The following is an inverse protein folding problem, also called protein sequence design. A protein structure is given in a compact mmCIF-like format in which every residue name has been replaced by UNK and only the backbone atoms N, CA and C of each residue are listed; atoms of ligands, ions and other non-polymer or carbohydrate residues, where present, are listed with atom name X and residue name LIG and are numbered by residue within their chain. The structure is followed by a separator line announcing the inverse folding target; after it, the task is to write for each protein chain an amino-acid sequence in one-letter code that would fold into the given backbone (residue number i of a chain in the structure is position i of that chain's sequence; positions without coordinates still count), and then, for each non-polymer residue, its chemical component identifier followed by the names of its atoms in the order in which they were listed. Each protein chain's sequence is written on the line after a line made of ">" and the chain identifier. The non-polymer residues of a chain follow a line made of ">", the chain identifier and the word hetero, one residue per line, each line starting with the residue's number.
data_IF_527686775154
#
_entry.id   IF_527686775154
#
_cell.length_a   1.000
_cell.length_b   1.000
_cell.length_c   1.000
_cell.angle_alpha   90.00
_cell.angle_beta   90.00
_cell.angle_gamma   90.00
#
_symmetry.space_group_name_H-M   'P 1'
#
loop_
_entity.id
_entity.type
_entity.pdbx_description
1 polymer ?
#
# COMPACT_ATOMS: atom_id res chain seq x y z
N UNK A 1 41.75 -63.77 20.58
CA UNK A 1 40.54 -63.96 19.70
C UNK A 1 39.89 -62.56 20.42
N UNK A 2 38.86 -62.59 19.12
CA UNK A 2 38.88 -60.86 18.29
C UNK A 2 38.09 -59.78 19.57
N UNK A 3 38.56 -58.76 19.37
CA UNK A 3 37.53 -57.54 19.87
C UNK A 3 36.70 -56.93 18.76
N UNK A 4 35.66 -56.79 19.19
CA UNK A 4 34.35 -56.44 18.74
C UNK A 4 34.32 -54.95 18.66
N UNK A 5 34.52 -54.24 17.47
CA UNK A 5 34.39 -52.55 17.70
C UNK A 5 33.06 -52.52 17.18
N UNK A 6 32.09 -51.98 18.36
CA UNK A 6 30.57 -51.73 17.60
C UNK A 6 31.07 -50.32 16.52
N UNK A 7 31.44 -50.29 15.88
CA UNK A 7 30.20 -49.04 14.59
C UNK A 7 29.37 -48.23 14.75
N UNK A 8 29.16 -47.38 15.58
CA UNK A 8 27.46 -46.47 15.94
C UNK A 8 27.54 -45.62 14.44
N UNK A 9 26.86 -46.49 13.55
CA UNK A 9 26.00 -45.41 12.03
C UNK A 9 25.54 -44.38 12.67
N UNK A 10 25.69 -42.85 12.69
CA UNK A 10 24.98 -41.98 12.94
C UNK A 10 24.03 -41.57 11.77
N UNK A 11 23.00 -42.22 11.91
CA UNK A 11 21.75 -42.06 10.49
C UNK A 11 21.42 -40.28 10.90
N UNK A 12 22.27 -39.38 9.94
CA UNK A 12 21.66 -37.63 9.43
C UNK A 12 20.62 -38.11 8.85
N UNK A 13 19.37 -37.85 9.15
CA UNK A 13 17.81 -37.98 8.73
C UNK A 13 18.01 -36.54 8.02
N UNK A 14 18.74 -36.18 6.63
CA UNK A 14 18.37 -35.01 5.74
C UNK A 14 16.57 -35.18 5.32
N UNK A 15 16.60 -34.00 6.09
CA UNK A 15 14.88 -33.68 6.02
C UNK A 15 15.12 -33.15 4.14
N UNK A 16 14.43 -34.21 3.51
CA UNK A 16 13.93 -33.77 1.85
C UNK A 16 12.40 -32.57 2.13
N UNK A 17 13.05 -31.45 2.39
CA UNK A 17 11.82 -30.66 1.85
C UNK A 17 11.37 -30.98 0.04
N UNK A 18 10.67 -30.91 -0.08
CA UNK A 18 9.70 -31.34 -1.42
C UNK A 18 10.19 -30.83 -2.42
N UNK A 19 11.09 -30.56 -3.17
CA UNK A 19 11.19 -30.09 -4.31
C UNK A 19 10.36 -28.96 -4.71
N UNK A 20 9.04 -29.61 -4.98
CA UNK A 20 7.95 -28.84 -5.02
C UNK A 20 7.73 -27.24 -4.20
N UNK A 21 7.79 -27.44 -2.83
CA UNK A 21 7.97 -26.40 -1.78
C UNK A 21 9.00 -25.15 -1.70
N UNK A 22 10.47 -26.09 -2.13
CA UNK A 22 11.48 -24.77 -2.83
C UNK A 22 11.15 -24.12 -4.06
N UNK A 23 10.47 -24.67 -5.11
CA UNK A 23 10.20 -24.22 -5.84
C UNK A 23 9.25 -22.98 -5.80
N UNK A 24 8.23 -23.57 -5.44
CA UNK A 24 6.90 -22.34 -5.08
C UNK A 24 7.29 -21.39 -3.98
N UNK A 25 8.39 -21.36 -2.88
CA UNK A 25 8.76 -20.16 -1.82
C UNK A 25 9.53 -19.53 -3.01
N UNK A 26 10.43 -20.54 -3.71
CA UNK A 26 11.44 -19.34 -5.09
C UNK A 26 10.44 -18.20 -5.69
N UNK A 27 9.37 -18.84 -6.20
CA UNK A 27 8.32 -18.14 -6.99
C UNK A 27 7.72 -16.52 -5.97
N UNK A 28 7.63 -16.88 -4.88
CA UNK A 28 6.86 -16.08 -4.53
C UNK A 28 7.90 -14.88 -3.83
N UNK A 29 9.09 -15.39 -4.05
CA UNK A 29 9.94 -14.08 -3.19
C UNK A 29 10.73 -13.41 -4.48
N UNK A 30 9.93 -13.08 -5.56
CA UNK A 30 10.28 -13.05 -6.84
C UNK A 30 8.76 -11.89 -7.23
N UNK A 31 8.28 -11.97 -6.48
CA UNK A 31 6.94 -11.38 -6.81
C UNK A 31 7.09 -9.89 -7.12
N UNK A 32 6.40 -9.25 -7.85
CA UNK A 32 6.26 -7.65 -7.40
C UNK A 32 5.59 -7.38 -6.12
N UNK A 33 6.21 -5.95 -5.73
CA UNK A 33 5.54 -5.49 -4.72
C UNK A 33 4.94 -4.17 -4.71
N UNK A 34 2.96 -4.30 -4.51
CA UNK A 34 2.60 -2.97 -4.89
C UNK A 34 2.18 -2.44 -3.41
N UNK A 35 2.75 -0.71 -3.20
CA UNK A 35 2.69 -0.30 -2.54
C UNK A 35 1.64 0.87 -2.47
N UNK A 36 0.34 0.30 -1.48
CA UNK A 36 -0.98 1.51 -1.79
C UNK A 36 -0.89 2.08 -1.00
N UNK A 37 -0.90 3.39 -0.55
CA UNK A 37 -1.21 4.71 -0.19
C UNK A 37 -1.13 6.15 -0.60
N UNK A 38 -1.17 6.75 0.61
CA UNK A 38 -1.41 8.33 0.51
C UNK A 38 -0.33 9.13 -0.31
N UNK A 39 0.04 10.75 0.35
CA UNK A 39 1.61 11.01 0.18
C UNK A 39 2.58 10.38 0.56
N UNK A 40 2.23 9.97 2.46
CA UNK A 40 3.23 9.23 2.52
C UNK A 40 4.55 7.78 1.83
N UNK A 41 3.24 7.52 1.23
CA UNK A 41 3.60 6.20 0.07
C UNK A 41 4.27 6.65 -0.89
N UNK A 42 3.25 7.65 -1.83
CA UNK A 42 3.90 8.48 -2.84
C UNK A 42 5.52 9.01 -2.35
N UNK A 43 5.22 9.87 -1.78
CA UNK A 43 6.82 10.13 -0.98
C UNK A 43 6.98 12.00 -1.03
N UNK A 44 8.15 12.67 -0.45
CA UNK A 44 8.43 13.80 -0.57
C UNK A 44 9.46 14.19 -1.61
N UNK A 45 8.66 14.91 -2.70
CA UNK A 45 10.10 15.78 -3.25
C UNK A 45 11.13 15.65 -2.71
N UNK A 46 11.21 16.97 -1.72
CA UNK A 46 12.78 17.03 -0.64
C UNK A 46 13.18 15.93 0.06
N UNK A 47 12.49 14.78 -0.29
CA UNK A 47 13.52 13.37 0.30
C UNK A 47 14.61 12.95 -0.83
N UNK A 48 14.26 13.78 -1.87
CA UNK A 48 15.49 13.14 -2.87
C UNK A 48 14.37 12.81 -4.49
N UNK A 49 13.33 13.01 -4.40
CA UNK A 49 12.26 12.83 -5.36
C UNK A 49 11.90 11.36 -4.97
N UNK A 50 11.07 10.68 -6.00
CA UNK A 50 10.89 8.84 -5.90
C UNK A 50 12.24 8.34 -5.45
N UNK A 51 13.44 8.35 -5.42
CA UNK A 51 14.57 7.33 -4.66
C UNK A 51 13.90 7.76 -3.06
N UNK A 52 14.18 8.64 -2.37
CA UNK A 52 13.87 9.10 -0.90
C UNK A 52 12.58 8.18 -0.77
N UNK A 53 11.40 8.05 -1.87
CA UNK A 53 10.20 6.61 -0.83
C UNK A 53 10.99 5.66 -0.39
N UNK A 54 9.62 5.17 0.71
CA UNK A 54 10.47 4.11 1.38
C UNK A 54 9.87 2.65 0.28
N UNK A 55 8.78 3.32 -1.10
CA UNK A 55 8.75 1.97 -1.70
C UNK A 55 10.08 1.66 -2.92
N UNK A 56 10.28 2.89 -3.24
CA UNK A 56 12.39 2.86 -3.51
C UNK A 56 13.47 2.48 -3.30
N UNK A 57 13.11 2.84 -1.84
CA UNK A 57 14.34 2.03 -0.67
C UNK A 57 14.07 0.54 -0.51
N UNK A 58 12.75 0.28 -0.36
CA UNK A 58 12.33 -1.40 -0.07
C UNK A 58 13.05 -2.26 -1.58
N UNK A 59 13.12 -1.46 -2.74
CA UNK A 59 13.35 -2.02 -3.99
C UNK A 59 14.91 -2.36 -3.95
N UNK A 60 15.85 -1.36 -3.44
CA UNK A 60 17.02 -1.46 -3.27
C UNK A 60 17.32 -2.10 -2.11
N UNK A 61 16.99 -2.40 -0.91
CA UNK A 61 17.14 -3.37 0.26
C UNK A 61 16.74 -4.72 -0.37
N UNK A 62 15.83 -4.96 -1.14
CA UNK A 62 15.52 -6.20 -2.21
C UNK A 62 16.16 -6.50 -3.08
N UNK A 63 17.34 -5.90 -3.26
CA UNK A 63 18.21 -6.63 -4.87
C UNK A 63 17.70 -6.10 -5.80
N UNK A 64 16.87 -5.10 -5.79
CA UNK A 64 16.18 -4.36 -6.91
C UNK A 64 15.13 -5.07 -7.77
N UNK A 65 14.45 -6.20 -6.50
CA UNK A 65 13.10 -6.54 -6.52
C UNK A 65 11.86 -5.22 -7.26
N UNK A 66 10.89 -5.72 -8.03
CA UNK A 66 9.96 -4.65 -8.40
C UNK A 66 9.18 -4.32 -7.84
N UNK A 67 9.17 -2.85 -7.14
CA UNK A 67 8.60 -2.41 -6.05
C UNK A 67 7.30 -1.03 -7.09
N UNK A 68 6.49 -1.06 -7.17
CA UNK A 68 5.21 -0.49 -7.77
C UNK A 68 5.02 0.50 -6.75
N UNK A 69 4.68 1.67 -6.87
CA UNK A 69 4.55 2.96 -6.02
C UNK A 69 2.87 3.89 -6.25
N UNK A 70 2.23 2.88 -5.73
CA UNK A 70 0.74 3.90 -6.07
C UNK A 70 0.43 4.43 -4.37
N UNK A 71 1.82 5.22 -4.29
CA UNK A 71 0.93 6.32 -3.08
C UNK A 71 0.39 7.38 -4.19
N UNK A 72 -0.58 8.05 -3.71
CA UNK A 72 -0.95 9.48 -4.33
C UNK A 72 -1.58 10.47 -2.95
N UNK A 73 -1.06 11.81 -3.13
CA UNK A 73 -1.28 12.70 -2.33
C UNK A 73 -2.90 12.57 -1.43
N UNK A 74 -3.18 13.37 -0.89
CA UNK A 74 -4.06 13.76 -0.18
C UNK A 74 -5.49 12.71 -0.59
N UNK A 75 -5.17 11.32 0.11
CA UNK A 75 -6.13 10.24 -0.35
C UNK A 75 -6.46 9.66 0.94
N UNK A 76 -7.67 9.54 1.39
CA UNK A 76 -8.37 8.65 2.09
C UNK A 76 -8.47 7.42 2.11
N UNK A 77 -8.22 6.94 3.21
CA UNK A 77 -8.48 4.88 2.88
C UNK A 77 -9.68 4.80 1.81
N UNK A 78 -10.32 5.12 1.93
CA UNK A 78 -12.26 4.40 0.70
C UNK A 78 -11.58 5.08 -0.93
N UNK A 79 -10.44 5.99 -0.64
CA UNK A 79 -10.28 6.54 -2.37
C UNK A 79 -8.53 5.42 -2.50
N UNK A 80 -8.01 5.19 -1.66
CA UNK A 80 -7.42 4.22 -1.47
C UNK A 80 -7.63 2.98 -2.11
N UNK A 81 -8.38 2.71 -1.79
CA UNK A 81 -9.13 0.81 -1.43
C UNK A 81 -10.14 0.55 -3.04
N UNK A 82 -10.64 1.99 -3.32
CA UNK A 82 -11.35 2.17 -4.94
C UNK A 82 -10.27 1.63 -6.05
N UNK A 83 -8.87 2.50 -5.56
CA UNK A 83 -7.93 2.57 -6.86
C UNK A 83 -7.24 1.20 -6.63
N UNK A 84 -7.27 0.55 -5.58
CA UNK A 84 -6.98 -1.17 -5.29
C UNK A 84 -7.52 -2.08 -5.79
N UNK A 85 -8.60 -1.63 -6.03
CA UNK A 85 -10.41 -2.40 -6.80
C UNK A 85 -10.74 -3.09 -5.39
N UNK A 86 -10.92 -2.71 -4.54
CA UNK A 86 -11.45 -3.04 -3.36
C UNK A 86 -12.59 -2.38 -2.95
N UNK A 87 -12.89 -1.14 -3.30
CA UNK A 87 -14.05 -0.99 -3.73
C UNK A 87 -14.45 -0.70 -5.06
N UNK A 88 -15.49 -1.39 -5.56
CA UNK A 88 -15.58 -1.15 -7.05
C UNK A 88 -16.56 0.25 -7.64
N UNK A 89 -16.11 0.98 -8.27
CA UNK A 89 -16.41 2.03 -9.07
C UNK A 89 -17.69 1.59 -9.72
N UNK A 90 -18.63 1.96 -10.03
CA UNK A 90 -19.17 1.77 -11.22
C UNK A 90 -19.81 3.35 -11.95
N UNK A 91 -19.66 3.31 -13.36
CA UNK A 91 -19.36 4.25 -13.95
C UNK A 91 -20.57 3.90 -15.02
N UNK A 92 -20.97 5.35 -15.42
CA UNK A 92 -21.73 5.18 -16.78
C UNK A 92 -21.50 6.49 -17.64
N UNK A 93 -21.00 6.36 -18.56
CA UNK A 93 -20.64 7.46 -20.12
C UNK A 93 -21.67 8.12 -20.93
N UNK A 94 -21.20 9.13 -21.52
CA UNK A 94 -22.32 10.04 -22.19
C UNK A 94 -22.84 9.00 -23.03
N UNK A 95 -24.41 9.10 -23.08
CA UNK A 95 -24.64 8.79 -24.09
C UNK A 95 -24.98 6.70 -24.65
N UNK A 96 -24.24 6.30 -23.31
CA UNK A 96 -23.86 4.95 -22.78
C UNK A 96 -23.11 4.11 -24.46
N UNK A 97 -22.10 5.36 -24.45
CA UNK A 97 -21.63 4.42 -26.00
C UNK A 97 -20.11 5.66 -25.52
N UNK A 98 -19.55 4.55 -25.95
CA UNK A 98 -17.50 4.87 -25.97
C UNK A 98 -17.33 5.28 -27.28
N UNK A 99 -16.62 6.51 -27.41
CA UNK A 99 -16.21 6.58 -28.98
C UNK A 99 -14.72 5.70 -29.34
N UNK A 100 -14.75 5.98 -30.53
CA UNK A 100 -13.48 5.39 -31.57
C UNK A 100 -11.86 5.74 -30.48
N UNK A 101 -12.11 7.26 -30.41
CA UNK A 101 -10.75 7.57 -29.89
C UNK A 101 -10.89 8.54 -28.56
N UNK A 102 -10.07 8.92 -28.08
CA UNK A 102 -9.97 10.04 -27.28
C UNK A 102 -10.76 9.77 -25.49
N UNK A 103 -10.59 10.98 -24.83
CA UNK A 103 -11.46 10.75 -23.46
C UNK A 103 -13.17 10.89 -23.29
N UNK A 104 -13.75 10.11 -22.73
CA UNK A 104 -14.87 10.22 -22.77
C UNK A 104 -15.40 10.76 -20.88
N UNK A 105 -16.01 11.72 -20.99
CA UNK A 105 -16.67 11.98 -19.46
C UNK A 105 -17.55 11.01 -18.75
N UNK A 106 -16.86 10.19 -17.57
CA UNK A 106 -17.99 9.36 -17.03
C UNK A 106 -18.44 10.10 -15.81
N UNK A 107 -19.77 9.45 -15.22
CA UNK A 107 -20.17 9.64 -14.26
C UNK A 107 -20.52 8.76 -13.19
N UNK A 108 -20.13 8.61 -11.89
CA UNK A 108 -19.68 7.62 -10.85
C UNK A 108 -21.40 7.32 -10.14
N UNK A 109 -22.21 6.63 -10.62
CA UNK A 109 -23.16 6.12 -10.14
C UNK A 109 -23.54 5.08 -8.53
N UNK A 110 -22.51 4.98 -8.09
CA UNK A 110 -22.29 4.32 -7.15
C UNK A 110 -21.80 4.54 -5.50
N UNK A 111 -21.37 6.04 -5.67
CA UNK A 111 -20.47 6.75 -4.87
C UNK A 111 -19.39 6.47 -4.71
N UNK A 112 -18.61 5.45 -4.89
CA UNK A 112 -17.26 4.86 -4.85
C UNK A 112 -16.30 5.76 -5.80
N UNK A 113 -15.86 6.82 -5.76
CA UNK A 113 -14.87 7.70 -6.75
C UNK A 113 -13.63 6.72 -6.38
N UNK A 114 -13.09 6.58 -8.45
CA UNK A 114 -11.64 6.24 -8.27
C UNK A 114 -10.94 7.88 -8.59
N UNK A 115 -10.15 8.39 -7.63
CA UNK A 115 -9.66 9.35 -7.56
C UNK A 115 -8.33 8.96 -8.11
N UNK A 116 -8.29 9.66 -9.98
CA UNK A 116 -6.87 9.44 -10.80
C UNK A 116 -5.59 9.99 -9.82
N UNK A 117 -4.56 9.56 -9.85
CA UNK A 117 -2.98 9.83 -10.05
C UNK A 117 -3.29 10.66 -11.18
N UNK A 118 -3.67 11.66 -11.18
CA UNK A 118 -3.78 12.87 -12.18
C UNK A 118 -3.99 12.20 -13.47
N UNK A 119 -3.15 12.44 -14.84
CA UNK A 119 -3.01 12.19 -16.01
C UNK A 119 -2.74 10.61 -16.48
N UNK A 120 -1.97 10.16 -14.61
CA UNK A 120 -1.56 8.69 -15.26
C UNK A 120 -2.87 8.29 -15.67
N UNK A 121 -3.70 8.31 -14.50
CA UNK A 121 -4.91 7.39 -14.23
C UNK A 121 -5.18 6.28 -13.59
N UNK A 122 -5.90 5.51 -13.68
CA UNK A 122 -6.40 4.14 -12.34
C UNK A 122 -6.43 2.70 -14.08
N UNK A 123 -5.70 2.37 -14.34
CA UNK A 123 -5.77 1.74 -15.38
C UNK A 123 -6.84 0.32 -14.78
N UNK A 124 -7.53 -0.14 -15.58
CA UNK A 124 -8.77 -1.30 -15.83
C UNK A 124 -9.27 -1.31 -17.17
N UNK A 125 -9.98 -2.40 -16.93
CA UNK A 125 -11.25 -2.85 -18.02
C UNK A 125 -12.68 -1.91 -17.68
N UNK A 126 -13.38 -0.86 -18.98
CA UNK A 126 -14.90 -0.96 -18.57
C UNK A 126 -15.14 -1.40 -19.70
N UNK A 127 -16.50 -2.52 -19.40
CA UNK A 127 -17.32 -3.67 -20.30
C UNK A 127 -16.40 -4.45 -21.61
N UNK A 128 -15.01 -4.58 -20.83
CA UNK A 128 -14.13 -5.54 -21.90
C UNK A 128 -12.99 -4.83 -22.23
N UNK A 129 -13.15 -3.65 -22.05
CA UNK A 129 -12.79 -2.46 -23.11
C UNK A 129 -11.06 -1.97 -21.95
N UNK A 130 -10.28 -2.48 -22.45
CA UNK A 130 -9.10 -1.98 -21.66
C UNK A 130 -8.63 -0.62 -21.54
N UNK A 131 -8.47 0.49 -20.51
CA UNK A 131 -8.14 1.93 -20.50
C UNK A 131 -8.01 2.16 -19.03
N UNK A 132 -8.37 3.27 -18.76
CA UNK A 132 -8.24 4.18 -17.48
C UNK A 132 -9.29 4.94 -17.07
N UNK A 133 -9.18 5.15 -16.19
CA UNK A 133 -10.51 6.52 -15.42
C UNK A 133 -8.95 7.25 -15.25
N UNK A 134 -9.56 8.63 -15.56
CA UNK A 134 -8.28 9.65 -15.22
C UNK A 134 -9.21 10.90 -15.17
N UNK A 135 -8.33 11.91 -14.37
CA UNK A 135 -8.80 13.45 -14.82
C UNK A 135 -8.03 14.36 -15.38
N UNK A 136 -8.99 14.76 -16.43
CA UNK A 136 -8.28 16.00 -17.35
C UNK A 136 -9.14 17.39 -16.49
N UNK A 137 -8.32 18.42 -17.34
CA UNK A 137 -8.63 19.92 -16.77
C UNK A 137 -10.21 20.36 -16.80
N UNK A 138 -10.85 19.56 -17.88
CA UNK A 138 -12.21 19.85 -18.04
C UNK A 138 -13.07 18.80 -17.63
N UNK A 139 -12.78 17.89 -17.43
CA UNK A 139 -13.35 16.48 -16.25
C UNK A 139 -12.58 16.22 -15.21
N UNK A 140 -14.08 16.25 -14.09
CA UNK A 140 -13.36 15.45 -13.19
C UNK A 140 -12.88 13.69 -13.05
N UNK A 141 -13.64 13.31 -13.93
CA UNK A 141 -13.27 12.18 -14.52
C UNK A 141 -14.09 11.47 -15.99
N UNK A 142 -12.61 11.00 -16.61
CA UNK A 142 -13.17 10.33 -17.80
C UNK A 142 -12.11 9.39 -17.75
N UNK A 143 -12.93 8.37 -18.95
CA UNK A 143 -12.52 7.34 -19.35
C UNK A 143 -11.83 7.07 -20.33
N UNK A 144 -10.35 6.30 -20.94
CA UNK A 144 -9.64 6.98 -21.71
C UNK A 144 -9.21 5.56 -22.58
N UNK A 145 -9.80 4.67 -23.47
CA UNK A 145 -9.50 3.40 -23.69
C UNK A 145 -7.62 3.20 -24.32
N UNK A 146 -7.36 2.21 -24.06
CA UNK A 146 -5.66 1.90 -24.15
C UNK A 146 -5.39 1.89 -25.63
N UNK A 147 -6.12 1.61 -26.19
CA UNK A 147 -5.88 1.44 -28.02
C UNK A 147 -7.56 2.10 -28.26
N UNK A 148 -7.73 2.74 -29.56
CA UNK A 148 -8.57 2.92 -30.54
C UNK A 148 -9.14 1.76 -31.08
N UNK A 149 -10.38 2.09 -31.41
CA UNK A 149 -11.43 1.30 -31.94
C UNK A 149 -12.78 1.80 -32.67
N UNK A 150 -13.07 0.80 -32.77
CA UNK A 150 -15.23 1.17 -33.27
C UNK A 150 -15.42 1.73 -31.83
N UNK A 151 -16.35 2.80 -32.06
CA UNK A 151 -17.47 3.10 -31.13
C UNK A 151 -18.06 1.94 -30.31
N UNK A 152 -18.25 1.71 -28.82
CA UNK A 152 -18.79 0.58 -28.01
C UNK A 152 -19.74 1.11 -27.43
N UNK A 153 -21.15 0.58 -27.37
CA UNK A 153 -21.99 0.16 -26.45
C UNK A 153 -21.65 0.21 -25.24
N UNK A 154 -21.49 0.63 -23.81
CA UNK A 154 -21.30 0.96 -22.36
C UNK A 154 -23.03 0.59 -21.78
N UNK A 155 -23.31 -0.45 -21.30
CA UNK A 155 -24.47 -0.18 -20.18
C UNK A 155 -24.25 1.56 -19.06
N UNK A 156 -25.22 1.35 -19.19
CA UNK A 156 -25.14 2.57 -17.68
C UNK A 156 -24.92 1.41 -16.07
N UNK A 157 -24.18 2.18 -15.03
CA UNK A 157 -23.93 1.43 -13.87
C UNK A 157 -23.01 0.11 -14.22
N UNK A 158 -22.10 0.33 -15.49
CA UNK A 158 -21.33 -0.84 -15.64
C UNK A 158 -19.80 -0.52 -14.49
N UNK A 159 -19.57 -1.40 -14.21
CA UNK A 159 -18.28 -2.13 -13.27
C UNK A 159 -16.72 -0.90 -14.02
N UNK A 160 -16.23 -0.77 -13.16
CA UNK A 160 -15.05 -0.31 -13.79
C UNK A 160 -13.85 -1.29 -12.80
N UNK A 161 -13.09 -2.25 -14.05
CA UNK A 161 -12.47 -3.34 -12.96
C UNK A 161 -10.70 -2.60 -13.32
N UNK A 162 -10.34 -2.21 -11.85
CA UNK A 162 -9.11 -2.54 -11.92
C UNK A 162 -8.06 -3.08 -11.95
N UNK A 163 -7.20 -2.78 -12.97
CA UNK A 163 -5.93 -4.11 -13.19
C UNK A 163 -5.52 -4.95 -12.11
N UNK A 164 -5.79 -6.62 -12.45
CA UNK A 164 -5.54 -7.39 -11.14
C UNK A 164 -3.89 -7.14 -10.45
N UNK A 165 -3.69 -6.85 -9.24
CA UNK A 165 -2.33 -7.05 -8.64
C UNK A 165 -2.24 -7.69 -7.54
N UNK A 166 -3.54 -8.89 -7.36
CA UNK A 166 -4.09 -9.29 -6.09
C UNK A 166 -2.85 -10.64 -5.89
N UNK A 167 -2.11 -11.25 -7.13
CA UNK A 167 -1.04 -12.10 -6.40
C UNK A 167 -0.03 -11.99 -5.97
N UNK A 168 0.19 -10.48 -6.01
CA UNK A 168 1.61 -9.60 -6.14
C UNK A 168 1.57 -9.34 -4.53
N UNK A 169 2.38 -9.34 -3.73
CA UNK A 169 3.12 -8.29 -2.46
C UNK A 169 2.35 -7.44 -2.52
N UNK A 170 1.11 -7.50 -1.43
CA UNK A 170 0.86 -5.71 -1.50
C UNK A 170 0.87 -5.00 0.48
N UNK A 171 1.49 -3.89 0.22
CA UNK A 171 1.59 -3.23 1.11
C UNK A 171 0.75 -2.20 1.16
N UNK A 172 0.12 -1.84 2.08
CA UNK A 172 -1.14 -1.31 2.35
C UNK A 172 -0.72 -0.24 3.64
N UNK A 173 -0.71 1.27 3.11
CA UNK A 173 -0.73 2.19 4.55
C UNK A 173 -1.46 3.44 4.06
N UNK A 174 -2.74 3.71 4.83
CA UNK A 174 -3.74 4.05 4.69
C UNK A 174 -4.26 4.28 6.28
N UNK A 175 -5.08 5.87 6.07
CA UNK A 175 -6.26 6.06 7.09
C UNK A 175 -5.56 7.77 7.79
N UNK A 176 -3.96 8.12 7.04
CA UNK A 176 -3.75 9.24 8.09
C UNK A 176 -4.71 10.42 7.55
N UNK A 177 -5.17 10.32 6.10
CA UNK A 177 -5.64 11.46 5.82
C UNK A 177 -7.42 11.11 6.27
N UNK A 178 -7.80 10.06 6.78
CA UNK A 178 -8.97 9.56 7.17
C UNK A 178 -9.09 10.40 8.35
N UNK A 179 -7.93 10.51 9.46
CA UNK A 179 -7.70 10.95 10.62
C UNK A 179 -7.52 12.61 10.48
N UNK A 180 -7.08 13.22 9.73
CA UNK A 180 -6.74 14.63 9.04
C UNK A 180 -8.53 15.19 9.03
N UNK A 181 -9.34 14.70 7.85
CA UNK A 181 -10.46 14.93 8.22
C UNK A 181 -11.75 14.60 8.88
N UNK A 182 -11.34 13.97 9.99
CA UNK A 182 -11.99 13.92 11.04
C UNK A 182 -12.85 12.15 10.32
N UNK A 183 -12.89 11.91 9.21
CA UNK A 183 -13.87 10.75 8.45
C UNK A 183 -13.17 9.31 8.92
N UNK A 184 -12.85 8.85 9.89
CA UNK A 184 -12.29 7.62 10.45
C UNK A 184 -13.06 6.45 10.61
N UNK A 185 -14.64 6.92 10.55
CA UNK A 185 -15.80 5.18 10.79
C UNK A 185 -15.77 4.07 10.09
N UNK A 186 -15.15 4.33 8.76
CA UNK A 186 -14.60 3.50 7.59
C UNK A 186 -13.20 2.49 7.59
N UNK A 187 -12.60 3.73 8.34
CA UNK A 187 -11.27 3.29 7.84
C UNK A 187 -10.31 1.59 8.22
N UNK A 188 -10.96 1.63 9.25
CA UNK A 188 -10.85 -0.16 9.34
C UNK A 188 -11.35 -1.30 8.26
N UNK A 189 -12.34 -0.63 8.00
CA UNK A 189 -13.39 -1.72 7.07
C UNK A 189 -12.82 -1.25 5.61
N UNK A 190 -12.23 -0.51 5.38
CA UNK A 190 -12.09 0.28 3.95
C UNK A 190 -10.40 -0.56 3.85
N UNK A 191 -9.85 -0.64 4.83
CA UNK A 191 -8.54 -1.74 4.69
C UNK A 191 -8.73 -3.33 5.35
N UNK A 192 -9.54 -3.59 5.67
CA UNK A 192 -10.06 -4.93 5.43
C UNK A 192 -10.58 -5.01 4.26
N UNK A 193 -11.44 -4.45 3.41
CA UNK A 193 -11.63 -4.91 1.38
C UNK A 193 -10.56 -5.15 0.88
N UNK A 194 -9.25 -3.98 1.29
CA UNK A 194 -8.00 -4.10 0.37
C UNK A 194 -7.30 -5.26 0.85
N UNK A 195 -7.22 -5.52 2.19
CA UNK A 195 -6.57 -7.17 2.56
C UNK A 195 -6.85 -8.03 1.82
N UNK A 196 -8.68 -8.34 1.59
CA UNK A 196 -9.89 -9.18 1.51
C UNK A 196 -9.53 -9.82 -0.22
N UNK A 197 -9.22 -8.45 -0.95
CA UNK A 197 -8.98 -9.02 -2.27
C UNK A 197 -7.35 -9.68 -2.66
N UNK A 198 -6.67 -9.57 -1.58
CA UNK A 198 -5.12 -9.54 -1.90
C UNK A 198 -5.05 -11.25 -1.70
N UNK A 199 -4.69 -12.00 -2.93
CA UNK A 199 -4.53 -13.36 -2.99
C UNK A 199 -3.58 -14.10 -2.32
N UNK A 200 -3.42 -15.10 -1.89
CA UNK A 200 -2.67 -16.16 -0.84
C UNK A 200 -2.52 -15.23 0.42
N UNK A 201 -3.31 -14.45 0.86
CA UNK A 201 -3.01 -13.52 1.95
C UNK A 201 -1.50 -12.60 2.35
N UNK A 202 -0.86 -12.60 1.10
CA UNK A 202 -0.34 -11.64 1.11
C UNK A 202 0.56 -9.97 1.46
N UNK A 203 -0.33 -9.62 2.12
CA UNK A 203 -0.17 -8.29 2.19
C UNK A 203 0.20 -7.93 3.98
N UNK A 204 0.64 -6.45 3.91
CA UNK A 204 1.06 -6.28 4.94
C UNK A 204 0.08 -4.59 5.09
N UNK A 205 0.04 -4.11 6.47
CA UNK A 205 -0.82 -3.31 7.11
C UNK A 205 0.08 -2.53 7.54
N UNK A 206 0.51 -1.31 7.25
CA UNK A 206 1.53 -0.46 7.75
C UNK A 206 0.67 0.29 8.66
N UNK A 207 0.66 0.77 10.33
CA UNK A 207 0.30 1.93 11.47
C UNK A 207 0.78 3.06 10.92
N UNK A 208 -1.02 3.63 11.27
CA UNK A 208 -0.99 5.52 10.52
C UNK A 208 -0.10 5.99 11.44
N UNK A 209 0.34 7.06 11.04
CA UNK A 209 1.67 7.85 11.81
C UNK A 209 0.59 9.26 12.21
N UNK A 210 1.19 9.64 13.36
CA UNK A 210 0.84 10.98 14.21
C UNK A 210 2.05 11.91 14.07
N UNK A 211 1.62 13.03 13.48
CA UNK A 211 2.21 14.10 13.13
C UNK A 211 2.64 15.30 14.55
N UNK A 212 3.28 16.46 14.14
CA UNK A 212 3.66 17.61 14.97
C UNK A 212 2.31 18.31 15.36
N UNK A 213 2.21 18.60 16.75
CA UNK A 213 0.80 18.93 17.41
C UNK A 213 -0.23 17.91 18.01
N UNK A 214 0.40 16.01 16.95
CA UNK A 214 -0.73 15.35 17.57
C UNK A 214 -0.05 14.14 18.64
N UNK A 215 0.86 14.91 19.41
CA UNK A 215 0.97 13.76 20.71
C UNK A 215 0.18 13.34 21.74
N UNK A 216 0.80 12.89 22.48
CA UNK A 216 -0.27 11.97 23.80
C UNK A 216 -0.87 12.92 24.41
N UNK A 217 -2.11 12.93 24.77
CA UNK A 217 -3.01 13.85 25.22
C UNK A 217 -4.07 14.26 24.78
N UNK A 218 -3.88 14.37 23.29
CA UNK A 218 -4.72 14.89 22.08
C UNK A 218 -5.75 14.06 21.16
N UNK A 219 -6.75 14.68 20.88
CA UNK A 219 -7.74 13.56 20.29
C UNK A 219 -7.23 13.25 19.12
N UNK A 220 -6.69 13.27 18.40
CA UNK A 220 -6.10 12.94 17.15
C UNK A 220 -5.19 12.14 17.26
N UNK A 221 -4.43 12.03 18.37
CA UNK A 221 -3.18 11.14 18.60
C UNK A 221 -4.46 9.56 19.28
N UNK A 222 -5.38 10.17 20.38
CA UNK A 222 -6.27 9.05 20.71
C UNK A 222 -6.60 8.22 20.16
N UNK A 223 -7.67 9.28 18.56
CA UNK A 223 -7.92 8.09 17.38
C UNK A 223 -6.64 7.53 16.31
N UNK A 224 -5.71 7.80 16.58
CA UNK A 224 -4.78 7.28 15.99
C UNK A 224 -4.17 6.35 16.22
N UNK A 225 -3.94 6.41 17.51
CA UNK A 225 -3.84 4.71 18.82
C UNK A 225 -4.96 4.15 18.28
N UNK A 226 -6.42 4.73 18.50
CA UNK A 226 -7.17 3.26 18.32
C UNK A 226 -7.66 2.96 17.69
N UNK A 227 -7.44 3.46 16.39
CA UNK A 227 -7.06 2.99 14.58
C UNK A 227 -6.18 1.78 14.77
N UNK A 228 -4.80 2.24 15.31
CA UNK A 228 -3.85 1.19 15.19
C UNK A 228 -4.21 0.21 16.00
N UNK A 229 -4.53 -0.08 16.80
CA UNK A 229 -4.88 -0.99 17.71
C UNK A 229 -6.02 -1.78 17.21
N UNK A 230 -6.72 -1.07 16.45
CA UNK A 230 -8.39 -2.21 15.67
C UNK A 230 -7.02 -3.43 14.70
N UNK A 231 -6.61 -2.10 13.91
CA UNK A 231 -5.75 -2.68 12.81
C UNK A 231 -4.68 -3.93 13.04
N UNK A 232 -3.78 -3.82 14.54
CA UNK A 232 -3.05 -4.39 15.28
C UNK A 232 -3.73 -6.19 15.38
N UNK A 233 -5.09 -5.95 16.46
CA UNK A 233 -5.88 -6.88 17.09
C UNK A 233 -7.15 -7.69 15.58
N UNK A 234 -7.02 -7.24 13.78
CA UNK A 234 -7.59 -7.24 12.81
C UNK A 234 -6.61 -8.62 12.21
N UNK A 235 -4.83 -8.09 12.43
CA UNK A 235 -4.16 -8.54 11.20
C UNK A 235 -2.99 -8.87 12.10
N UNK A 236 -3.21 -9.13 13.27
CA UNK A 236 -2.02 -9.99 13.88
C UNK A 236 -0.38 -10.29 13.43
N UNK A 237 -1.33 -10.72 12.27
CA UNK A 237 -0.01 -11.56 11.64
C UNK A 237 0.59 -10.92 10.30
N UNK A 238 -0.18 -9.46 9.55
CA UNK A 238 -0.16 -8.74 8.79
C UNK A 238 0.23 -7.40 8.99
N UNK A 239 0.54 -6.60 10.54
CA UNK A 239 -0.03 -5.96 11.12
C UNK A 239 1.81 -5.33 11.22
N UNK A 240 2.43 -4.29 10.80
CA UNK A 240 3.67 -3.31 11.43
C UNK A 240 3.40 -2.11 11.86
N UNK A 241 3.84 -1.95 13.14
CA UNK A 241 3.85 -0.77 13.79
C UNK A 241 4.89 0.10 13.59
N UNK A 242 5.10 0.44 12.45
CA UNK A 242 5.86 1.76 12.07
C UNK A 242 6.17 2.74 12.75
N UNK A 243 4.87 3.62 13.30
CA UNK A 243 4.79 4.40 13.91
C UNK A 243 5.38 4.62 15.19
N UNK A 244 5.54 3.18 16.51
CA UNK A 244 6.15 3.22 17.57
C UNK A 244 8.08 2.89 17.24
N UNK A 245 7.98 2.23 15.71
CA UNK A 245 9.48 2.53 15.68
C UNK A 245 10.25 3.44 15.00
N UNK A 246 9.22 4.01 14.30
CA UNK A 246 10.21 5.75 14.06
C UNK A 246 10.39 6.81 15.02
N UNK A 247 9.14 6.69 16.26
CA UNK A 247 9.14 7.74 17.84
C UNK A 247 10.49 7.08 18.15
N UNK A 248 10.78 5.88 18.00
CA UNK A 248 11.82 5.68 19.42
C UNK A 248 13.25 5.78 18.43
N UNK A 249 13.29 6.25 16.93
CA UNK A 249 14.71 7.28 16.40
C UNK A 249 14.73 8.06 16.29
N UNK A 250 14.48 8.89 17.69
CA UNK A 250 15.27 9.94 18.10
C UNK A 250 16.89 10.65 18.06
N UNK A 251 16.81 11.31 17.88
CA UNK A 251 18.33 11.89 18.31
C UNK A 251 19.04 12.11 19.26
N UNK A 252 19.91 12.54 19.22
CA UNK A 252 20.05 13.50 20.57
C UNK A 252 20.28 14.99 20.95
N UNK A 253 19.51 15.42 19.38
CA UNK A 253 18.70 17.05 19.81
C UNK A 253 17.71 17.26 20.88
N UNK A 254 17.57 18.44 21.66
CA UNK A 254 16.35 18.42 22.62
C UNK A 254 15.08 18.43 22.31
N UNK A 255 14.44 18.67 20.70
CA UNK A 255 13.68 18.64 19.95
C UNK A 255 13.38 17.14 19.79
N UNK A 256 14.10 15.93 19.01
CA UNK A 256 13.73 15.12 18.79
C UNK A 256 13.49 14.24 20.50
N UNK A 257 14.45 14.58 21.56
CA UNK A 257 13.92 14.03 22.65
C UNK A 257 12.61 14.41 23.87
N UNK A 258 12.17 15.80 23.36
CA UNK A 258 10.32 16.43 23.25
C UNK A 258 9.88 15.84 22.25
N UNK A 259 10.06 15.83 21.03
CA UNK A 259 9.16 14.63 20.11
C UNK A 259 8.77 13.20 20.84
N UNK A 260 9.85 12.55 21.12
CA UNK A 260 10.06 11.12 21.68
C UNK A 260 8.96 11.00 22.86
N UNK A 261 9.08 11.92 23.76
CA UNK A 261 8.56 12.35 24.83
C UNK A 261 6.92 12.45 25.22
N UNK A 262 6.54 13.39 23.63
CA UNK A 262 5.20 13.53 23.65
C UNK A 262 4.62 12.09 22.65
N UNK A 263 5.58 10.60 22.37
CA UNK A 263 4.71 10.42 21.68
C UNK A 263 4.45 10.06 20.07
N UNK A 264 5.96 11.52 19.44
CA UNK A 264 5.55 11.84 18.37
C UNK A 264 6.66 11.16 17.57
N UNK A 265 6.69 11.29 16.19
CA UNK A 265 7.69 10.78 14.89
C UNK A 265 8.49 12.10 15.16
N UNK A 266 9.92 12.05 15.72
CA UNK A 266 10.49 12.96 15.74
C UNK A 266 11.30 13.85 14.49
N UNK A 267 11.08 15.48 14.42
CA UNK A 267 11.29 16.02 13.60
C UNK A 267 12.54 15.98 13.12
N UNK A 268 13.85 15.34 13.62
CA UNK A 268 14.54 14.88 12.81
C UNK A 268 13.88 14.22 10.94
N UNK A 269 13.54 12.98 11.03
CA UNK A 269 12.49 11.78 10.36
C UNK A 269 11.62 12.60 9.50
N UNK A 270 11.54 13.68 9.92
CA UNK A 270 9.99 14.61 9.18
C UNK A 270 10.61 16.05 8.28
N UNK A 271 9.96 15.98 7.11
CA UNK A 271 10.25 17.15 5.94
C UNK A 271 9.07 18.89 7.07
N UNK A 272 8.26 17.93 6.56
CA UNK A 272 7.07 18.95 7.83
C UNK A 272 6.25 18.59 8.73
N UNK A 273 5.47 19.07 9.12
CA UNK A 273 4.54 17.98 10.45
C UNK A 273 3.82 16.99 9.99
N UNK A 274 4.15 15.97 9.03
CA UNK A 274 3.73 14.60 8.87
C UNK A 274 4.50 13.70 7.92
N UNK A 275 5.34 14.55 6.79
CA UNK A 275 5.26 13.79 5.77
C UNK A 275 7.37 13.47 6.71
N UNK A 276 7.73 12.13 6.09
CA UNK A 276 9.51 11.92 6.43
C UNK A 276 10.13 12.12 5.20
N UNK A 277 11.34 12.54 5.99
CA UNK A 277 12.12 12.37 5.58
C UNK A 277 13.12 11.35 4.57
N UNK A 278 14.01 10.61 3.91
CA UNK A 278 14.66 10.11 3.62
C UNK A 278 15.21 9.04 4.52
N UNK A 279 15.55 9.14 5.58
CA UNK A 279 15.95 8.32 7.09
C UNK A 279 14.87 7.81 7.81
N UNK A 280 13.62 8.56 7.59
CA UNK A 280 12.21 8.05 8.27
C UNK A 280 11.94 6.83 6.84
N UNK A 281 11.85 7.63 5.63
CA UNK A 281 11.36 6.46 4.71
C UNK A 281 12.38 4.81 5.08
N UNK A 282 13.50 4.92 5.37
CA UNK A 282 14.52 3.69 5.38
C UNK A 282 13.94 3.26 6.56
N UNK A 283 13.74 3.64 7.82
CA UNK A 283 13.24 2.82 8.47
C UNK A 283 11.97 2.38 8.26
N UNK A 284 11.05 2.33 7.56
CA UNK A 284 9.85 1.77 7.14
C UNK A 284 10.07 1.07 5.94
N UNK A 285 10.88 1.41 5.09
CA UNK A 285 11.46 0.36 3.82
C UNK A 285 12.12 -0.96 5.29
N UNK A 286 13.00 -0.95 5.58
CA UNK A 286 13.41 -1.90 6.34
C UNK A 286 12.77 -3.04 7.30
N UNK A 287 11.96 -1.91 7.60
CA UNK A 287 10.51 -2.87 8.55
C UNK A 287 10.47 -3.69 7.77
N UNK A 288 9.59 -3.10 6.44
CA UNK A 288 8.68 -4.07 5.57
C UNK A 288 9.48 -5.11 5.00
N UNK A 289 11.16 -4.54 4.42
CA UNK A 289 12.17 -5.85 4.22
C UNK A 289 12.23 -7.09 4.60
N UNK A 290 12.31 -6.62 6.12
CA UNK A 290 12.23 -7.55 7.26
C UNK A 290 11.00 -8.42 7.27
N UNK A 291 10.25 -7.90 6.86
CA UNK A 291 8.70 -8.66 7.33
C UNK A 291 8.38 -9.86 5.86
N UNK A 292 8.82 -9.22 5.02
CA UNK A 292 9.26 -9.63 3.83
C UNK A 292 9.77 -11.03 3.80
N UNK A 293 11.30 -10.97 4.36
CA UNK A 293 12.28 -11.63 4.40
C UNK A 293 11.84 -13.27 5.02
N UNK A 294 10.89 -12.75 6.33
CA UNK A 294 10.44 -13.36 7.64
C UNK A 294 9.35 -14.27 7.18
N UNK A 295 8.88 -13.74 6.39
CA UNK A 295 7.69 -14.66 5.22
C UNK A 295 8.00 -15.40 4.38
N UNK A 296 9.40 -15.18 3.62
CA UNK A 296 9.50 -15.53 2.24
C UNK A 296 8.81 -15.14 1.03
N UNK A 297 8.46 -13.92 1.25
CA UNK A 297 7.54 -13.40 0.39
C UNK A 297 7.99 -12.94 -0.84
#
# INVERSE_FOLDING_TARGET
>A
MSARRTCCLVLTLAMLVPVSNALAQNAAANLPIDAWGDSLTYGTADSGGAHGSWPYQLSVLLDGRLVRNFGVADQTSDAIAARQGALQAHVSVVGDQVPAAGPIPVTITNGVSIPGAGIAGVHGTLDGMPGKLASTPDYHQVFVRDAQGAPAHVPPDSPFLVDDYTKDVNVIWAGRKDVESGETSATVSNIEQMAARVAHGRFIILSILNGEGEGSGTEKYDTVIGLNRQLAARFPNNFIDVRSELVTRSNDTATDQLDRAADIVPTSLRVDEEHLTAEGYKIVAQRVAQFIRGRNW
#
